data_IF_271345034459
#
_entry.id   IF_271345034459
#
_cell.length_a   1.000
_cell.length_b   1.000
_cell.length_c   1.000
_cell.angle_alpha   90.00
_cell.angle_beta   90.00
_cell.angle_gamma   90.00
#
_symmetry.space_group_name_H-M   'P 1'
#
loop_
_entity.id
_entity.type
_entity.pdbx_description
1 polymer ?
#
# COMPACT_ATOMS: atom_id res chain seq x y z
N UNK A 1 -12.33 -9.23 -1.73
CA UNK A 1 -12.92 -9.59 -0.35
C UNK A 1 -12.09 -10.34 0.32
N UNK A 2 -12.08 -9.84 1.90
CA UNK A 2 -11.21 -9.95 2.90
C UNK A 2 -10.52 -11.32 3.30
N UNK A 3 -11.22 -12.09 2.41
CA UNK A 3 -10.77 -13.87 2.70
C UNK A 3 -10.91 -14.49 1.31
N UNK A 4 -9.93 -13.71 0.68
CA UNK A 4 -10.11 -14.08 -0.49
C UNK A 4 -9.56 -15.39 -0.82
N UNK A 5 -9.66 -16.65 -1.54
CA UNK A 5 -9.04 -17.88 -1.50
C UNK A 5 -7.36 -17.89 -2.66
N UNK A 6 -7.88 -16.94 -3.26
CA UNK A 6 -6.96 -16.58 -4.73
C UNK A 6 -5.80 -15.86 -4.30
N UNK A 7 -4.63 -16.85 -4.64
CA UNK A 7 -3.34 -16.40 -3.98
C UNK A 7 -3.36 -16.13 -2.16
N UNK A 8 -3.68 -17.24 -1.31
CA UNK A 8 -4.06 -17.22 -0.56
C UNK A 8 -2.77 -16.85 0.50
N UNK A 9 -1.10 -17.74 -0.23
CA UNK A 9 -0.03 -17.26 0.19
C UNK A 9 0.72 -15.50 0.73
N UNK A 10 0.18 -15.20 -0.98
CA UNK A 10 0.33 -13.96 -0.74
C UNK A 10 -0.06 -13.16 -0.46
N UNK A 11 -1.75 -13.23 -0.18
CA UNK A 11 -2.57 -12.74 1.01
C UNK A 11 -2.12 -12.50 2.67
N UNK A 12 -1.46 -13.74 2.79
CA UNK A 12 -1.37 -13.92 4.34
C UNK A 12 0.06 -13.30 4.45
N UNK A 13 1.12 -13.09 3.36
CA UNK A 13 2.08 -12.77 3.76
C UNK A 13 1.84 -11.18 4.11
N UNK A 14 1.28 -10.48 3.20
CA UNK A 14 0.82 -8.90 3.46
C UNK A 14 0.12 -8.87 4.38
N UNK A 15 -0.98 -9.74 5.12
CA UNK A 15 -1.20 -9.27 6.28
C UNK A 15 -0.35 -9.33 7.45
N UNK A 16 0.66 -10.53 7.32
CA UNK A 16 1.73 -10.51 8.39
C UNK A 16 2.75 -9.11 8.20
N UNK A 17 2.92 -8.92 6.95
CA UNK A 17 3.98 -7.63 6.55
C UNK A 17 3.00 -6.17 7.66
N UNK A 18 1.85 -6.14 7.33
CA UNK A 18 0.87 -4.95 7.85
C UNK A 18 1.00 -5.16 9.02
N UNK A 19 1.09 -6.24 10.45
CA UNK A 19 1.56 -6.61 11.45
C UNK A 19 2.94 -6.06 11.94
N UNK A 20 3.73 -6.73 11.26
CA UNK A 20 4.97 -6.46 11.56
C UNK A 20 5.62 -5.25 11.25
N UNK A 21 4.80 -4.53 10.78
CA UNK A 21 5.05 -3.10 10.33
C UNK A 21 5.55 -2.15 11.45
N UNK A 22 4.16 -2.65 12.25
CA UNK A 22 3.83 -1.76 13.37
C UNK A 22 4.69 -2.58 14.81
N UNK A 23 4.61 -3.70 14.49
CA UNK A 23 5.44 -4.18 15.73
C UNK A 23 7.08 -3.85 16.04
N UNK A 24 7.59 -3.50 14.23
CA UNK A 24 8.69 -3.20 14.27
C UNK A 24 8.63 -1.78 14.61
N UNK A 25 7.58 -0.99 14.52
CA UNK A 25 7.64 0.50 15.18
C UNK A 25 7.69 0.53 16.09
N UNK A 26 7.16 -0.13 17.37
CA UNK A 26 7.38 -0.38 18.75
C UNK A 26 8.51 -1.00 19.36
N UNK A 27 9.50 -1.80 18.85
CA UNK A 27 10.28 -2.73 19.14
C UNK A 27 11.49 -2.02 18.58
N UNK A 28 11.87 -0.64 17.59
CA UNK A 28 12.92 -0.12 16.92
C UNK A 28 12.40 1.49 17.22
N UNK A 29 11.51 1.91 17.92
CA UNK A 29 11.25 2.90 17.97
C UNK A 29 12.29 3.62 19.50
N UNK A 30 12.45 4.86 19.70
CA UNK A 30 13.02 5.75 19.07
C UNK A 30 14.18 6.18 18.17
N UNK A 31 14.62 4.85 17.91
CA UNK A 31 15.69 4.70 17.14
C UNK A 31 15.60 4.83 15.65
N UNK A 32 14.81 3.73 15.26
CA UNK A 32 13.88 3.78 14.50
C UNK A 32 12.46 4.13 14.24
N UNK A 33 12.11 4.68 12.95
CA UNK A 33 10.49 4.69 12.62
C UNK A 33 10.24 3.72 11.70
N UNK A 34 8.94 2.84 11.93
CA UNK A 34 8.48 2.16 10.34
C UNK A 34 7.34 2.45 10.00
N UNK A 35 7.15 2.56 9.04
CA UNK A 35 5.78 2.95 8.23
C UNK A 35 6.05 2.00 6.69
N UNK A 36 4.78 2.08 6.20
CA UNK A 36 4.32 0.89 5.15
C UNK A 36 3.46 1.95 3.92
N UNK A 37 3.84 1.59 2.99
CA UNK A 37 2.88 2.10 2.12
C UNK A 37 2.17 1.05 1.48
N UNK A 38 0.56 1.06 1.47
CA UNK A 38 -0.57 0.01 0.27
C UNK A 38 -0.48 0.46 -0.74
N UNK A 39 0.37 0.11 -1.33
CA UNK A 39 -0.15 0.55 -3.22
C UNK A 39 -1.68 0.05 -4.12
N UNK A 40 -2.42 0.54 -4.75
CA UNK A 40 -2.93 -0.16 -5.36
C UNK A 40 -2.76 -0.12 -6.93
N UNK A 41 -3.17 -0.36 -8.15
CA UNK A 41 -3.22 -0.20 -9.32
C UNK A 41 -1.60 0.89 -9.83
N UNK A 42 -0.24 0.50 -8.88
CA UNK A 42 0.20 1.61 -9.25
C UNK A 42 1.79 1.38 -10.51
N UNK A 43 2.19 0.37 -10.51
CA UNK A 43 2.81 -0.39 -11.28
C UNK A 43 2.21 -1.18 -12.09
N UNK A 44 2.67 -1.09 -13.33
CA UNK A 44 2.43 -1.84 -14.89
C UNK A 44 2.61 -3.59 -14.18
N UNK A 45 1.46 -4.55 -14.21
CA UNK A 45 1.99 -5.94 -14.20
C UNK A 45 2.29 -6.33 -15.06
N UNK A 46 3.74 -7.63 -14.31
CA UNK A 46 4.74 -8.07 -15.01
C UNK A 46 3.86 -8.79 -16.65
N UNK A 47 3.70 -9.48 -16.12
CA UNK A 47 3.26 -11.09 -17.02
C UNK A 47 1.22 -10.97 -16.91
N UNK A 48 0.32 -10.08 -16.80
CA UNK A 48 -0.89 -9.78 -17.52
C UNK A 48 -1.58 -8.85 -18.57
N UNK A 49 -2.47 -8.87 -19.29
CA UNK A 49 -2.72 -7.92 -20.02
C UNK A 49 -2.91 -6.38 -18.96
N UNK A 50 -2.72 -5.84 -19.49
CA UNK A 50 -2.93 -4.64 -18.87
C UNK A 50 -4.26 -3.23 -18.55
N UNK A 51 -5.83 -4.28 -17.98
CA UNK A 51 -6.74 -3.93 -17.56
C UNK A 51 -6.74 -2.52 -16.54
N UNK A 52 -5.55 -2.09 -16.63
CA UNK A 52 -5.86 -0.77 -15.28
C UNK A 52 -6.81 0.21 -15.45
N UNK A 53 -6.56 0.43 -17.01
CA UNK A 53 -7.84 1.54 -17.33
C UNK A 53 -9.38 0.93 -17.19
N UNK A 54 -9.67 -0.07 -17.35
CA UNK A 54 -10.98 -0.48 -16.56
C UNK A 54 -11.23 -0.81 -15.41
N UNK A 55 -10.36 -0.70 -14.56
CA UNK A 55 -10.27 -1.37 -13.38
C UNK A 55 -10.38 0.45 -12.70
N UNK A 56 -9.40 1.25 -13.23
CA UNK A 56 -9.48 2.31 -12.85
C UNK A 56 -10.78 3.14 -12.84
N UNK A 57 -11.86 2.77 -13.50
CA UNK A 57 -12.83 3.22 -13.76
C UNK A 57 -14.04 2.95 -13.18
N UNK A 58 -13.17 2.25 -12.12
CA UNK A 58 -14.53 1.51 -10.83
C UNK A 58 -14.51 2.09 -9.63
N UNK A 59 -12.84 2.72 -9.23
CA UNK A 59 -12.03 3.15 -8.32
C UNK A 59 -12.98 4.26 -7.84
N UNK A 60 -13.13 5.01 -6.80
CA UNK A 60 -13.17 6.34 -6.56
C UNK A 60 -12.62 7.58 -7.14
N UNK A 61 -11.32 7.24 -7.23
CA UNK A 61 -10.55 8.15 -7.93
C UNK A 61 -10.41 8.37 -9.80
N UNK A 62 -10.93 7.36 -10.23
CA UNK A 62 -11.04 7.21 -11.69
C UNK A 62 -9.85 7.25 -12.29
N UNK A 63 -8.83 7.15 -11.65
CA UNK A 63 -7.23 7.23 -12.64
C UNK A 63 -6.62 6.11 -11.77
N UNK A 64 -5.29 5.86 -12.90
CA UNK A 64 -4.80 4.70 -12.52
C UNK A 64 -3.64 5.63 -12.31
N UNK A 65 -3.14 4.51 -11.04
CA UNK A 65 -2.00 5.43 -10.23
C UNK A 65 -0.47 5.56 -10.86
N UNK A 66 0.31 6.33 -10.50
CA UNK A 66 1.40 6.79 -11.08
C UNK A 66 2.62 6.42 -9.73
N UNK A 67 3.94 6.16 -10.23
CA UNK A 67 4.93 5.63 -9.41
C UNK A 67 5.34 7.19 -8.62
N UNK A 68 5.07 8.12 -9.09
CA UNK A 68 5.26 9.72 -8.31
C UNK A 68 4.18 9.45 -7.11
N UNK A 69 2.63 9.06 -7.05
CA UNK A 69 2.14 9.38 -5.89
C UNK A 69 2.88 8.55 -4.84
N UNK A 70 3.54 7.06 -4.88
CA UNK A 70 4.06 6.65 -4.23
C UNK A 70 5.43 7.30 -3.32
N UNK A 71 6.34 8.17 -4.01
CA UNK A 71 6.72 9.04 -3.94
C UNK A 71 6.60 9.98 -3.14
N UNK A 72 5.91 10.87 -3.58
CA UNK A 72 5.26 11.62 -2.51
C UNK A 72 4.78 11.48 -1.11
N UNK A 73 4.25 10.27 -0.67
CA UNK A 73 3.98 9.62 0.24
C UNK A 73 4.89 8.93 0.85
N UNK A 74 6.64 8.67 0.24
CA UNK A 74 7.45 8.55 1.00
C UNK A 74 8.48 10.10 1.28
N UNK A 75 8.67 10.90 0.84
CA UNK A 75 8.43 12.02 1.37
C UNK A 75 8.23 12.63 2.67
N UNK A 76 7.07 12.33 2.50
CA UNK A 76 5.67 12.86 3.50
C UNK A 76 6.13 11.94 5.03
N UNK A 77 6.16 10.74 4.75
CA UNK A 77 6.81 9.93 6.06
C UNK A 77 8.21 10.07 6.10
N UNK A 78 9.33 10.58 5.46
CA UNK A 78 10.34 10.95 6.07
C UNK A 78 10.63 12.57 6.72
N UNK A 79 9.62 13.06 6.07
CA UNK A 79 9.23 14.81 6.61
C UNK A 79 8.63 14.84 7.66
N UNK A 80 8.13 14.29 8.45
CA UNK A 80 7.43 14.10 9.64
C UNK A 80 8.12 12.57 10.51
N UNK A 81 8.73 13.38 11.42
CA UNK A 81 9.56 12.81 12.65
C UNK A 81 8.25 12.22 13.59
N UNK A 82 7.21 12.44 13.80
CA UNK A 82 6.39 11.71 14.54
C UNK A 82 5.48 10.76 14.57
N UNK A 83 5.59 10.42 12.95
CA UNK A 83 4.86 9.40 12.53
C UNK A 83 5.72 8.01 12.62
N UNK A 84 5.18 7.23 13.13
CA UNK A 84 5.46 5.82 13.56
C UNK A 84 4.56 4.66 13.29
N UNK A 85 4.64 3.35 12.60
CA UNK A 85 3.80 2.41 12.74
C UNK A 85 2.56 2.50 11.62
N UNK A 86 2.48 3.70 10.93
CA UNK A 86 1.52 3.82 10.20
C UNK A 86 1.59 3.49 8.97
N UNK A 87 0.48 2.45 7.93
CA UNK A 87 0.13 2.20 6.73
C UNK A 87 -0.60 3.26 5.80
N UNK A 88 -0.02 4.03 4.50
CA UNK A 88 -0.51 4.97 4.09
C UNK A 88 -1.28 3.99 3.02
N UNK A 89 -2.25 3.91 2.44
CA UNK A 89 -2.79 3.29 1.87
C UNK A 89 -2.93 4.48 0.30
N UNK A 90 -2.14 4.08 -0.28
CA UNK A 90 -2.04 4.81 -2.17
C UNK A 90 -2.90 4.01 -3.10
N UNK A 91 -3.82 3.97 -3.41
CA UNK A 91 -4.71 3.55 -4.46
C UNK A 91 -5.55 3.70 -4.98
N UNK A 92 -6.44 5.27 -5.15
CA UNK A 92 -7.29 5.52 -5.45
C UNK A 92 -8.92 5.53 -4.35
N UNK A 93 -8.58 5.06 -3.40
CA UNK A 93 -9.99 4.53 -2.91
C UNK A 93 -10.41 3.23 -3.41
N UNK A 94 -9.61 2.33 -4.00
CA UNK A 94 -9.80 1.36 -4.32
C UNK A 94 -10.20 -0.03 -3.47
N UNK A 95 -9.31 0.11 -1.70
CA UNK A 95 -9.66 -1.04 -1.19
C UNK A 95 -10.84 -0.44 -0.26
N UNK A 96 -11.88 0.64 -0.44
CA UNK A 96 -12.64 0.74 -0.37
C UNK A 96 -14.13 0.42 -0.93
N UNK A 97 -14.21 -0.70 -2.00
CA UNK A 97 -15.18 -1.17 -2.38
C UNK A 97 -14.88 -2.55 -2.96
#
# INVERSE_FOLDING_TARGET
TRHSTSCADYLLTKKALHEFTQMAAVQWGPKIRVNGISPGMVLAPVNRMDDRKARAAKIPLRKVGHPKHILQTIDFLLGNDFVTGQIITVDGGEQLI
#
